data_IF_439316668937
#
_entry.id   IF_439316668937
#
_cell.length_a   1.000
_cell.length_b   1.000
_cell.length_c   1.000
_cell.angle_alpha   90.00
_cell.angle_beta   90.00
_cell.angle_gamma   90.00
#
_symmetry.space_group_name_H-M   'P 1'
#
loop_
_entity.id
_entity.type
_entity.pdbx_description
1 polymer ?
#
# COMPACT_ATOMS: atom_id res chain seq x y z
N UNK A 1 -2.90 5.97 -2.55
CA UNK A 1 -3.09 6.26 -3.86
C UNK A 1 -2.86 5.66 -5.02
N UNK A 2 -3.09 4.59 -4.77
CA UNK A 2 -3.44 3.18 -5.85
C UNK A 2 -4.68 3.04 -6.95
N UNK A 3 -5.12 2.52 -7.48
CA UNK A 3 -6.19 1.92 -8.23
C UNK A 3 -6.41 0.86 -7.40
N UNK A 4 -6.43 -0.06 -6.32
CA UNK A 4 -6.66 -0.86 -5.64
C UNK A 4 -5.11 -1.33 -5.08
N UNK A 5 -4.76 -1.59 -3.91
CA UNK A 5 -3.69 -2.26 -3.15
C UNK A 5 -3.77 -3.43 -3.89
N UNK A 6 -2.65 -3.69 -4.62
CA UNK A 6 -2.00 -4.52 -5.43
C UNK A 6 -0.72 -5.53 -4.38
N UNK A 7 -0.97 -6.68 -4.96
CA UNK A 7 0.40 -7.61 -4.92
C UNK A 7 1.64 -6.46 -5.08
N UNK A 8 3.26 -6.86 -4.26
CA UNK A 8 3.89 -6.30 -4.78
C UNK A 8 5.06 -6.83 -5.31
N UNK A 9 5.04 -8.15 -5.81
CA UNK A 9 5.65 -9.25 -6.19
C UNK A 9 5.34 -9.92 -7.65
N UNK A 10 4.26 -10.02 -7.95
CA UNK A 10 3.71 -11.02 -8.92
C UNK A 10 3.95 -9.99 -10.07
N UNK A 11 3.17 -8.47 -9.78
CA UNK A 11 2.85 -7.88 -11.35
C UNK A 11 4.12 -7.38 -11.73
N UNK A 12 4.28 -6.75 -13.22
CA UNK A 12 5.21 -6.37 -14.01
C UNK A 12 5.24 -5.27 -13.14
N UNK A 13 6.60 -4.23 -13.92
CA UNK A 13 6.43 -2.81 -13.71
C UNK A 13 5.65 -1.72 -14.49
N UNK A 14 4.87 -2.42 -14.94
CA UNK A 14 4.12 -1.34 -16.39
C UNK A 14 2.60 -1.94 -15.42
N UNK A 15 2.14 -2.36 -14.87
CA UNK A 15 1.22 -3.07 -13.97
C UNK A 15 0.86 -2.01 -12.94
N UNK A 16 2.29 -1.91 -12.00
CA UNK A 16 2.70 -1.01 -10.57
C UNK A 16 2.40 0.41 -11.25
N UNK A 17 2.45 0.48 -12.38
CA UNK A 17 3.04 1.89 -12.63
C UNK A 17 1.02 2.37 -13.25
N UNK A 18 0.12 1.30 -14.21
CA UNK A 18 -0.68 1.95 -14.72
C UNK A 18 -1.39 1.85 -12.93
N UNK A 19 -1.47 0.95 -11.91
CA UNK A 19 -2.18 1.20 -10.84
C UNK A 19 -2.29 2.72 -10.20
N UNK A 20 -0.85 2.72 -10.34
CA UNK A 20 -1.07 4.31 -9.83
C UNK A 20 -1.30 5.36 -10.14
N UNK A 21 -0.85 5.07 -11.50
CA UNK A 21 -1.28 6.13 -12.16
C UNK A 21 -3.09 6.39 -12.60
N UNK A 22 -3.62 5.25 -12.42
CA UNK A 22 -4.96 4.84 -12.36
C UNK A 22 -5.51 5.96 -10.84
N UNK A 23 -5.08 5.23 -9.23
CA UNK A 23 -5.60 5.96 -8.26
C UNK A 23 -5.08 7.28 -8.40
N UNK A 24 -4.11 7.58 -9.00
CA UNK A 24 -3.13 9.47 -8.52
C UNK A 24 -4.57 10.22 -9.75
N UNK A 25 -5.20 9.74 -11.06
CA UNK A 25 -6.17 10.75 -11.46
C UNK A 25 -7.75 10.03 -10.87
N UNK A 26 -7.62 9.25 -9.55
CA UNK A 26 -8.66 9.09 -9.59
C UNK A 26 -8.82 10.36 -8.60
N UNK A 27 -8.11 10.40 -7.34
CA UNK A 27 -7.69 11.28 -6.13
C UNK A 27 -7.63 12.91 -6.70
N UNK A 28 -6.95 13.11 -7.50
CA UNK A 28 -6.66 13.91 -8.40
C UNK A 28 -8.29 15.04 -9.29
N UNK A 29 -9.03 13.78 -9.41
CA UNK A 29 -10.31 14.21 -10.26
C UNK A 29 -11.58 14.69 -9.53
N UNK A 30 -11.29 13.50 -8.21
CA UNK A 30 -12.30 13.67 -7.36
C UNK A 30 -12.52 14.62 -5.81
N UNK A 31 -10.75 14.48 -5.56
CA UNK A 31 -10.61 15.45 -4.44
C UNK A 31 -9.64 16.68 -4.58
N UNK A 32 -9.12 16.89 -5.78
CA UNK A 32 -8.37 17.82 -6.02
C UNK A 32 -6.77 17.61 -5.11
N UNK A 33 -6.30 16.14 -4.99
CA UNK A 33 -5.00 16.36 -4.24
C UNK A 33 -4.09 14.79 -4.99
N UNK A 34 -2.79 14.94 -5.21
CA UNK A 34 -2.13 14.06 -4.96
C UNK A 34 -1.57 13.54 -3.97
N UNK A 35 -1.79 12.03 -3.62
CA UNK A 35 -1.09 11.74 -2.19
C UNK A 35 0.25 11.45 -3.11
N UNK A 36 1.04 11.97 -1.93
CA UNK A 36 2.65 11.56 -2.10
C UNK A 36 3.42 10.42 -0.89
N UNK A 37 2.05 9.91 -0.26
CA UNK A 37 2.64 8.58 0.72
C UNK A 37 1.79 7.47 0.22
N UNK A 38 2.59 6.46 -0.33
CA UNK A 38 2.16 5.31 -0.42
C UNK A 38 1.54 4.14 0.72
N UNK A 39 0.66 3.69 0.40
CA UNK A 39 0.18 2.53 1.83
C UNK A 39 0.00 1.24 1.01
N UNK A 40 0.70 0.48 1.43
CA UNK A 40 0.28 -0.69 1.22
C UNK A 40 0.18 -2.00 2.73
N UNK A 41 -0.38 -2.26 3.57
CA UNK A 41 -0.69 -2.65 4.71
C UNK A 41 -0.54 -4.26 4.69
N UNK A 42 -1.54 -4.73 3.93
CA UNK A 42 -1.57 -6.10 4.16
C UNK A 42 -0.65 -6.89 2.66
N UNK A 43 -0.16 -6.78 2.16
CA UNK A 43 0.60 -7.39 1.27
C UNK A 43 1.59 -8.10 1.10
N UNK A 44 1.84 -9.20 0.42
CA UNK A 44 2.43 -10.34 1.09
C UNK A 44 3.95 -9.99 0.72
N UNK A 45 4.68 -9.05 1.05
CA UNK A 45 5.84 -8.44 0.95
C UNK A 45 6.13 -7.73 -0.39
N UNK A 46 6.95 -6.81 -0.32
CA UNK A 46 7.35 -5.95 -1.38
C UNK A 46 8.73 -6.05 -1.80
N UNK A 47 8.74 -6.22 -3.12
CA UNK A 47 10.03 -6.13 -3.99
C UNK A 47 11.04 -4.89 -4.19
N UNK A 48 11.91 -5.25 -4.15
CA UNK A 48 13.02 -3.60 -4.02
C UNK A 48 12.75 -3.13 -5.18
N UNK A 49 12.24 -3.42 -6.11
CA UNK A 49 12.14 -2.76 -7.49
C UNK A 49 10.87 -1.95 -7.58
N UNK A 50 10.31 -1.85 -6.48
CA UNK A 50 9.04 -1.12 -6.27
C UNK A 50 9.84 0.56 -5.81
N UNK A 51 10.96 0.02 -5.56
CA UNK A 51 11.19 2.00 -4.72
C UNK A 51 11.30 2.46 -5.48
N UNK A 52 11.81 2.18 -6.84
CA UNK A 52 12.44 3.14 -8.24
C UNK A 52 10.73 3.69 -8.79
N UNK A 53 9.93 2.62 -9.02
CA UNK A 53 8.67 2.84 -9.49
C UNK A 53 8.09 4.48 -8.55
N UNK A 54 7.80 3.94 -7.13
CA UNK A 54 7.13 4.47 -6.16
C UNK A 54 8.07 6.33 -6.33
N UNK A 55 9.15 6.19 -6.04
CA UNK A 55 9.64 7.36 -6.01
C UNK A 55 9.73 8.30 -7.31
N UNK A 56 9.84 7.93 -8.39
CA UNK A 56 9.68 8.25 -10.22
C UNK A 56 7.78 8.68 -9.91
N UNK A 57 7.00 8.07 -9.59
CA UNK A 57 5.84 8.59 -9.53
C UNK A 57 5.51 9.65 -8.56
N UNK A 58 6.36 9.99 -7.76
CA UNK A 58 6.28 11.12 -6.92
C UNK A 58 6.10 10.38 -4.93
N UNK A 59 5.71 9.26 -4.82
CA UNK A 59 5.91 8.99 -3.57
C UNK A 59 7.28 9.30 -2.90
N UNK A 60 7.79 10.31 -1.72
CA UNK A 60 8.38 9.75 -0.82
C UNK A 60 8.16 9.46 0.10
N UNK A 61 7.42 9.25 0.48
CA UNK A 61 7.29 8.07 1.68
C UNK A 61 6.12 6.86 1.48
N UNK A 62 6.35 5.68 2.15
CA UNK A 62 5.57 4.50 2.23
C UNK A 62 5.17 4.27 3.46
N UNK A 63 3.83 3.36 3.89
CA UNK A 63 3.28 2.92 5.09
C UNK A 63 2.99 1.36 4.60
N UNK A 64 3.89 0.46 5.52
CA UNK A 64 3.45 -0.64 5.60
C UNK A 64 3.57 -1.54 6.86
N UNK A 65 2.71 -2.41 7.15
CA UNK A 65 2.61 -3.73 8.05
C UNK A 65 2.92 -4.80 7.84
N UNK A 66 4.00 -5.49 6.72
CA UNK A 66 4.61 -6.33 6.43
C UNK A 66 5.46 -6.20 5.88
N UNK A 67 6.57 -7.02 6.10
CA UNK A 67 6.51 -7.99 6.86
C UNK A 67 7.06 -7.59 8.06
N UNK A 68 6.29 -8.57 9.17
CA UNK A 68 6.46 -8.29 10.69
C UNK A 68 7.65 -8.56 10.89
N UNK A 69 8.21 -8.18 12.34
CA UNK A 69 9.86 -7.93 12.74
C UNK A 69 10.29 -9.34 12.73
N UNK A 70 9.22 -10.43 13.62
CA UNK A 70 9.61 -11.95 13.28
C UNK A 70 10.03 -12.13 12.05
N UNK A 71 9.50 -11.82 11.07
CA UNK A 71 9.87 -12.38 9.66
C UNK A 71 10.97 -11.56 8.91
N UNK A 72 11.30 -10.31 9.52
CA UNK A 72 11.89 -9.53 8.54
C UNK A 72 12.65 -8.86 9.83
N UNK A 73 13.50 -9.34 10.96
CA UNK A 73 14.32 -8.42 12.15
C UNK A 73 15.02 -7.63 12.14
N UNK A 74 14.33 -6.52 11.64
CA UNK A 74 14.87 -4.67 11.98
C UNK A 74 14.46 -4.14 13.13
N UNK A 75 15.05 -3.71 13.62
CA UNK A 75 14.53 -3.11 14.87
C UNK A 75 14.11 -1.86 15.19
N UNK A 76 14.20 -0.96 13.72
CA UNK A 76 13.53 0.41 13.29
C UNK A 76 12.31 0.07 12.79
N UNK A 77 11.13 1.40 13.32
CA UNK A 77 10.13 1.30 12.65
C UNK A 77 10.52 2.00 11.68
N UNK A 78 11.11 3.51 11.47
CA UNK A 78 11.49 4.12 10.09
C UNK A 78 12.64 3.99 9.81
N UNK A 79 12.71 3.32 8.35
CA UNK A 79 13.91 3.62 7.61
C UNK A 79 13.89 3.66 5.94
N UNK A 80 14.85 4.37 5.88
CA UNK A 80 15.36 4.81 4.05
C UNK A 80 15.05 3.22 3.56
N UNK A 81 14.25 3.20 2.66
CA UNK A 81 14.39 2.16 1.72
C UNK A 81 14.90 2.54 0.16
N UNK A 82 16.05 1.85 -0.11
CA UNK A 82 16.91 1.85 -1.04
C UNK A 82 16.95 0.91 -2.45
N UNK A 83 16.01 1.46 -3.24
CA UNK A 83 16.29 0.59 -4.59
C UNK A 83 17.57 0.49 -5.45
N UNK A 84 17.53 -0.53 -5.91
CA UNK A 84 18.73 -1.01 -7.16
C UNK A 84 19.27 0.50 -8.48
N UNK A 85 18.68 1.44 -8.32
CA UNK A 85 19.03 2.45 -9.00
C UNK A 85 19.42 3.79 -7.83
N UNK A 86 19.33 3.76 -7.34
CA UNK A 86 19.45 4.74 -6.07
C UNK A 86 18.68 5.51 -5.42
N UNK A 87 17.47 5.27 -5.87
CA UNK A 87 16.11 5.79 -5.32
C UNK A 87 15.70 5.46 -4.19
N UNK A 88 15.17 6.04 -3.52
CA UNK A 88 14.91 6.12 -1.99
C UNK A 88 13.47 6.62 -1.27
N UNK A 89 12.84 5.38 -0.34
CA UNK A 89 11.49 6.61 -0.15
C UNK A 89 11.99 6.24 1.74
N UNK A 90 11.07 6.75 2.45
CA UNK A 90 11.22 6.97 3.91
C UNK A 90 9.75 5.75 4.26
N UNK A 91 10.15 4.46 4.63
CA UNK A 91 9.09 4.08 5.00
C UNK A 91 8.90 3.93 6.38
N UNK A 92 7.54 3.87 6.97
CA UNK A 92 7.31 3.77 8.73
C UNK A 92 6.68 2.16 8.63
N UNK A 93 6.99 1.37 8.91
CA UNK A 93 6.64 -0.13 9.45
C UNK A 93 5.99 -0.44 10.63
N UNK A 94 4.48 -0.35 10.81
CA UNK A 94 3.95 -0.38 11.93
C UNK A 94 4.07 -1.77 11.85
N UNK A 95 4.51 -1.86 13.32
CA UNK A 95 4.82 -3.07 14.08
C UNK A 95 3.51 -3.65 14.69
N UNK A 96 2.42 -2.73 14.88
CA UNK A 96 0.96 -2.92 15.02
C UNK A 96 0.31 -3.53 14.28
N UNK A 97 -0.64 -4.01 14.03
CA UNK A 97 -1.57 -4.25 13.56
C UNK A 97 -2.52 -3.03 12.84
N UNK A 98 -2.62 -2.97 11.35
CA UNK A 98 -3.57 -1.47 11.16
C UNK A 98 -4.99 -1.98 11.35
N UNK A 99 -5.21 -2.54 12.16
CA UNK A 99 -6.88 -2.83 12.69
C UNK A 99 -7.07 -2.97 14.65
N UNK A 100 -8.21 -2.44 15.32
CA UNK A 100 -8.14 -2.38 16.70
C UNK A 100 -9.09 -3.83 16.95
N UNK A 101 -9.48 -4.56 17.90
CA UNK A 101 -10.49 -5.02 18.39
C UNK A 101 -11.71 -3.94 18.82
N UNK A 102 -13.35 -4.03 18.83
CA UNK A 102 -13.74 -2.72 18.94
C UNK A 102 -13.88 -2.76 20.66
N UNK A 103 -13.91 -1.27 21.06
CA UNK A 103 -13.97 -0.66 22.11
C UNK A 103 -12.54 -1.33 22.91
N UNK A 104 -11.42 -1.41 22.13
CA UNK A 104 -10.08 -1.73 23.18
C UNK A 104 -9.46 -0.61 22.59
N UNK A 105 -9.69 0.45 21.39
CA UNK A 105 -8.55 1.30 21.16
C UNK A 105 -7.98 2.38 21.91
N UNK A 106 -8.58 2.49 23.67
CA UNK A 106 -8.30 3.52 24.67
C UNK A 106 -7.22 2.72 24.86
N UNK A 107 -7.38 1.58 25.75
CA UNK A 107 -6.58 0.90 26.50
C UNK A 107 -5.00 0.24 25.44
N UNK A 108 -5.39 0.74 24.35
CA UNK A 108 -4.51 -0.63 23.31
C UNK A 108 -3.74 1.33 22.82
N UNK A 109 -4.30 2.36 23.07
CA UNK A 109 -3.48 3.41 22.89
C UNK A 109 -2.49 4.43 23.74
N UNK A 110 -2.93 3.86 25.13
CA UNK A 110 -2.76 4.23 26.52
C UNK A 110 -1.22 3.25 26.57
N UNK A 111 -1.24 2.13 26.04
CA UNK A 111 0.02 1.04 26.02
C UNK A 111 0.51 1.50 25.35
N UNK A 112 0.42 1.71 23.74
CA UNK A 112 1.16 2.56 22.83
C UNK A 112 1.90 3.51 22.90
N UNK A 113 1.63 4.29 23.84
CA UNK A 113 2.02 5.81 24.22
C UNK A 113 2.55 5.84 25.05
N UNK A 114 3.03 4.62 26.24
CA UNK A 114 4.02 4.08 27.29
C UNK A 114 5.31 3.62 26.63
N UNK A 115 4.99 2.95 25.59
CA UNK A 115 6.06 1.84 24.84
C UNK A 115 6.85 3.02 23.71
N UNK A 116 6.51 4.05 23.09
CA UNK A 116 6.85 5.32 22.28
C UNK A 116 6.85 6.42 23.52
N UNK A 117 6.96 6.70 24.49
CA UNK A 117 7.37 7.55 25.07
C UNK A 117 8.53 8.77 24.85
N UNK A 118 9.91 7.80 24.42
CA UNK A 118 10.87 8.50 23.98
C UNK A 118 10.87 8.65 22.75
N UNK A 119 10.13 8.68 21.75
CA UNK A 119 10.20 8.91 20.55
C UNK A 119 9.48 10.24 20.26
N UNK A 120 10.02 11.27 19.85
CA UNK A 120 9.50 12.90 19.04
C UNK A 120 8.09 12.66 18.31
N UNK A 121 8.10 11.56 17.62
CA UNK A 121 6.64 11.13 17.03
C UNK A 121 6.59 10.13 16.54
N UNK A 122 5.11 9.38 16.74
CA UNK A 122 4.81 8.14 16.46
C UNK A 122 3.15 8.15 15.94
N UNK A 123 3.21 6.93 15.34
CA UNK A 123 1.62 6.81 14.47
C UNK A 123 0.95 5.22 14.94
N UNK A 124 -0.43 5.79 15.63
CA UNK A 124 -0.69 4.70 15.89
C UNK A 124 -2.29 4.72 15.10
N UNK A 125 -2.46 3.06 14.00
CA UNK A 125 -2.93 3.04 13.23
C UNK A 125 -4.30 2.35 13.77
N UNK A 126 -5.40 2.12 13.88
CA UNK A 126 -6.80 2.15 14.45
C UNK A 126 -7.24 2.26 13.59
N UNK A 127 -8.89 1.54 13.90
CA UNK A 127 -9.98 1.37 13.52
C UNK A 127 -10.55 -0.47 13.58
N UNK A 128 -11.41 -0.62 13.59
CA UNK A 128 -12.32 -2.14 13.68
C UNK A 128 -12.29 -2.58 12.13
N UNK A 129 -11.80 -3.71 12.32
CA UNK A 129 -10.58 -4.35 11.07
C UNK A 129 -11.21 -5.68 10.95
N UNK A 130 -10.34 -6.08 9.47
CA UNK A 130 -10.33 -7.21 9.09
C UNK A 130 -12.14 -7.57 8.47
N UNK A 131 -12.08 -7.34 7.01
CA UNK A 131 -12.55 -7.09 6.47
C UNK A 131 -14.16 -6.21 6.36
N UNK A 132 -14.57 -5.31 6.64
CA UNK A 132 -15.01 -4.31 6.62
C UNK A 132 -14.96 -3.75 8.46
N UNK A 133 -15.09 -2.63 8.38
CA UNK A 133 -15.23 -1.51 9.95
C UNK A 133 -14.66 -0.25 9.59
N UNK A 134 -13.87 0.25 10.17
CA UNK A 134 -13.56 1.07 10.71
C UNK A 134 -13.57 2.12 12.07
N UNK A 135 -12.97 3.33 12.25
CA UNK A 135 -13.63 4.04 13.64
C UNK A 135 -14.57 3.69 14.38
N UNK A 136 -15.15 3.02 15.05
CA UNK A 136 -16.27 2.59 16.26
C UNK A 136 -16.43 4.25 16.97
N UNK A 137 -17.46 4.41 17.19
CA UNK A 137 -18.33 5.39 18.25
C UNK A 137 -17.73 5.31 19.50
N UNK A 138 -17.16 4.27 19.95
CA UNK A 138 -17.25 3.66 21.11
C UNK A 138 -15.68 4.24 21.55
N UNK A 139 -14.67 3.59 20.44
CA UNK A 139 -13.02 3.86 20.73
C UNK A 139 -13.19 5.35 19.88
N UNK A 140 -13.75 5.98 19.36
CA UNK A 140 -13.97 7.31 19.11
C UNK A 140 -13.97 8.40 20.73
N UNK A 141 -14.77 7.70 21.34
CA UNK A 141 -15.35 8.52 22.45
C UNK A 141 -13.68 8.39 23.43
N UNK A 142 -13.32 7.12 23.47
CA UNK A 142 -12.39 6.85 24.49
C UNK A 142 -11.13 7.54 24.30
N UNK A 143 -10.64 7.19 23.01
CA UNK A 143 -9.85 8.55 21.99
C UNK A 143 -10.18 9.94 22.42
N UNK A 144 -10.74 10.53 21.77
CA UNK A 144 -11.54 11.75 22.61
C UNK A 144 -11.31 12.27 24.01
N UNK A 145 -11.80 11.21 25.11
CA UNK A 145 -11.32 11.23 26.41
C UNK A 145 -9.62 11.70 26.21
N UNK A 146 -8.90 10.41 25.86
CA UNK A 146 -7.42 10.25 26.40
C UNK A 146 -6.97 11.74 25.81
N UNK A 147 -7.10 11.85 24.57
CA UNK A 147 -6.81 13.56 24.27
C UNK A 147 -6.54 14.34 24.94
N UNK A 148 -7.43 14.68 25.42
CA UNK A 148 -8.05 15.71 27.17
C UNK A 148 -7.35 15.41 27.78
N UNK A 149 -7.80 14.29 28.62
CA UNK A 149 -6.59 13.95 29.62
C UNK A 149 -5.28 13.82 29.33
N UNK A 150 -4.66 13.71 28.39
CA UNK A 150 -3.20 13.55 28.28
C UNK A 150 -2.49 14.92 27.90
N UNK A 151 -3.57 16.36 27.42
CA UNK A 151 -2.96 17.31 26.84
C UNK A 151 -1.95 17.98 27.74
N UNK A 152 -1.84 17.94 29.11
CA UNK A 152 -0.84 18.75 29.38
C UNK A 152 0.59 17.84 29.38
N UNK A 153 0.81 17.04 28.86
CA UNK A 153 1.86 16.14 28.73
C UNK A 153 2.18 15.80 27.10
N UNK A 154 1.05 15.72 26.36
CA UNK A 154 1.79 15.13 24.75
C UNK A 154 0.37 15.71 23.94
N UNK A 155 0.48 16.01 22.67
CA UNK A 155 -0.48 16.28 21.87
C UNK A 155 -0.80 14.80 21.24
N UNK A 156 -1.96 14.32 21.32
CA UNK A 156 -2.52 13.43 20.62
C UNK A 156 -3.47 14.33 19.39
N UNK A 157 -3.39 13.83 18.15
CA UNK A 157 -4.35 14.03 17.01
C UNK A 157 -4.60 13.16 15.82
N UNK A 158 -5.88 13.42 15.11
CA UNK A 158 -6.07 12.64 14.22
C UNK A 158 -5.62 13.13 13.04
N UNK A 159 -4.83 12.28 12.66
CA UNK A 159 -4.22 12.45 11.72
C UNK A 159 -4.06 11.63 10.06
N UNK A 160 -3.09 11.73 8.99
CA UNK A 160 -3.09 10.83 7.86
C UNK A 160 -1.34 10.78 8.16
N UNK A 161 -1.02 9.67 7.20
CA UNK A 161 0.58 9.69 7.03
C UNK A 161 1.57 10.25 6.60
N UNK A 162 0.85 11.65 5.68
CA UNK A 162 1.61 12.91 5.03
C UNK A 162 1.99 13.42 6.25
N UNK A 163 1.31 14.19 6.69
CA UNK A 163 1.31 14.70 8.47
C UNK A 163 2.16 14.20 9.04
N UNK A 164 2.64 12.49 9.74
CA UNK A 164 3.21 11.98 9.99
C UNK A 164 4.51 12.40 9.64
N UNK A 165 4.80 11.89 8.73
CA UNK A 165 6.29 12.25 7.75
C UNK A 165 6.59 13.24 7.85
N UNK A 166 6.06 14.42 7.46
CA UNK A 166 6.58 15.88 7.66
C UNK A 166 6.71 15.83 9.48
N UNK A 167 6.07 15.80 10.13
CA UNK A 167 6.77 15.99 11.50
C UNK A 167 7.88 14.84 11.87
N UNK A 168 7.94 13.96 11.46
CA UNK A 168 8.54 12.79 11.84
C UNK A 168 9.69 13.41 11.01
N UNK A 169 9.84 13.56 9.62
CA UNK A 169 11.20 14.32 9.00
C UNK A 169 11.76 15.22 9.48
N UNK A 170 11.02 16.33 10.15
CA UNK A 170 11.37 17.40 10.74
C UNK A 170 12.17 16.86 13.02
N UNK A 171 11.57 16.07 13.57
CA UNK A 171 12.24 15.90 14.28
C UNK A 171 13.43 14.53 14.25
N UNK A 172 13.88 13.67 12.91
CA UNK A 172 14.84 13.13 13.09
C UNK A 172 15.10 13.08 11.63
N UNK A 173 16.83 13.10 11.20
CA UNK A 173 17.20 13.84 10.06
C UNK A 173 18.07 12.27 9.76
N UNK A 174 18.63 11.13 10.49
CA UNK A 174 19.20 10.12 10.03
C UNK A 174 18.27 9.11 10.15
N UNK A 175 18.34 7.62 9.39
CA UNK A 175 17.37 6.81 9.20
C UNK A 175 18.26 5.79 8.98
N UNK A 176 18.59 4.45 9.74
CA UNK A 176 19.04 2.96 8.37
C UNK A 176 18.64 2.69 7.13
N UNK A 177 19.30 2.11 6.73
CA UNK A 177 19.04 2.03 5.31
C UNK A 177 18.83 0.27 5.20
N UNK A 178 17.77 0.26 3.90
CA UNK A 178 17.33 -0.87 3.91
C UNK A 178 17.76 -1.54 2.44
N UNK A 179 18.41 -2.36 1.88
CA UNK A 179 18.51 -2.36 0.51
C UNK A 179 18.51 -3.67 -0.28
N UNK A 180 17.32 -3.90 0.31
CA UNK A 180 16.93 -5.57 -0.27
C UNK A 180 15.15 -5.73 0.06
N UNK A 181 14.79 -6.60 -0.90
CA UNK A 181 13.24 -6.79 -0.75
C UNK A 181 12.60 -6.56 0.90
N UNK A 182 11.48 -6.57 1.02
CA UNK A 182 10.93 -6.31 1.74
C UNK A 182 10.00 -8.35 2.10
N UNK A 183 10.73 -9.31 2.12
CA UNK A 183 10.36 -10.27 1.72
C UNK A 183 10.90 -11.21 3.05
N UNK A 184 10.96 -12.82 3.01
CA UNK A 184 9.49 -13.20 3.12
C UNK A 184 7.71 -13.09 3.70
N UNK A 185 7.29 -12.85 2.97
CA UNK A 185 6.04 -13.14 3.65
C UNK A 185 5.14 -13.81 2.70
N UNK A 186 4.20 -14.80 3.46
CA UNK A 186 2.76 -15.54 3.78
C UNK A 186 3.21 -16.39 2.08
N UNK A 187 4.64 -17.16 1.88
CA UNK A 187 5.32 -17.45 0.63
C UNK A 187 4.08 -18.86 -0.10
N UNK A 188 3.47 -19.49 0.71
CA UNK A 188 2.56 -20.47 0.13
C UNK A 188 1.43 -20.37 -0.39
N UNK A 189 1.14 -18.37 -0.51
CA UNK A 189 0.21 -18.27 -1.46
C UNK A 189 0.58 -18.12 -2.61
N UNK A 190 1.91 -17.86 -3.25
CA UNK A 190 2.57 -17.51 -4.38
C UNK A 190 2.42 -19.04 -5.19
N UNK A 191 2.47 -20.45 -4.43
CA UNK A 191 2.35 -21.47 -5.02
C UNK A 191 0.83 -21.83 -5.42
N UNK A 192 -0.16 -21.37 -4.64
CA UNK A 192 -1.18 -21.71 -4.84
C UNK A 192 -2.42 -20.72 -6.10
N UNK A 193 -3.56 -21.54 -6.70
CA UNK A 193 -4.19 -20.55 -7.18
C UNK A 193 -3.32 -20.73 -8.46
N UNK A 194 -3.04 -21.62 -9.31
CA UNK A 194 -1.94 -20.96 -10.02
C UNK A 194 -2.67 -21.09 -11.60
N UNK A 195 -4.03 -21.23 -11.96
CA UNK A 195 -4.67 -20.68 -13.00
C UNK A 195 -5.12 -18.83 -12.99
N UNK A 196 -4.98 -18.70 -11.85
CA UNK A 196 -5.36 -17.09 -11.69
C UNK A 196 -3.75 -16.07 -12.00
N UNK A 197 -2.75 -16.93 -11.58
CA UNK A 197 -1.66 -16.30 -12.11
C UNK A 197 -0.99 -16.41 -13.66
N UNK A 198 -1.58 -17.85 -14.69
CA UNK A 198 -1.29 -17.50 -15.48
C UNK A 198 -2.25 -16.85 -16.75
N UNK A 199 -3.71 -16.90 -15.72
CA UNK A 199 -4.55 -15.96 -16.48
C UNK A 199 -3.95 -14.02 -16.27
N UNK A 200 -4.08 -13.89 -15.16
CA UNK A 200 -3.00 -12.54 -14.82
C UNK A 200 -1.69 -12.46 -16.00
N UNK A 201 -0.81 -13.11 -15.93
CA UNK A 201 0.42 -12.97 -16.87
C UNK A 201 0.36 -12.75 -18.43
N UNK A 202 -0.91 -13.73 -18.73
CA UNK A 202 -1.14 -13.87 -20.22
C UNK A 202 -2.29 -12.52 -20.48
N UNK A 203 -3.05 -11.96 -19.20
CA UNK A 203 -3.64 -10.72 -19.57
C UNK A 203 -2.39 -9.29 -19.74
N UNK A 204 -1.45 -9.42 -18.72
CA UNK A 204 -0.34 -8.36 -18.78
C UNK A 204 -0.04 -8.23 -20.48
N UNK A 205 0.32 -9.52 -20.91
CA UNK A 205 1.18 -9.33 -22.24
C UNK A 205 0.06 -8.75 -23.52
N UNK A 206 -1.29 -9.58 -23.56
CA UNK A 206 -2.36 -9.51 -24.69
C UNK A 206 -2.45 -7.95 -24.44
N UNK A 207 -2.76 -7.26 -23.65
CA UNK A 207 -3.00 -5.89 -23.19
C UNK A 207 -1.07 -4.78 -24.00
N UNK A 208 -1.10 -5.76 -23.73
CA UNK A 208 0.40 -4.66 -24.27
C UNK A 208 0.89 -4.87 -25.97
N UNK A 209 0.26 -6.41 -26.16
CA UNK A 209 0.02 -6.82 -27.61
C UNK A 209 -1.03 -5.53 -28.58
N UNK A 210 -2.31 -5.90 -27.72
CA UNK A 210 -3.36 -4.92 -27.85
C UNK A 210 -3.34 -3.79 -28.36
N UNK A 211 -2.26 -2.70 -27.62
CA UNK A 211 -2.02 -1.55 -27.88
C UNK A 211 -1.31 -1.11 -28.44
N UNK A 212 0.04 -1.79 -29.08
CA UNK A 212 0.75 -2.37 -30.30
C UNK A 212 -0.37 -2.14 -31.50
N UNK A 213 -0.96 -3.00 -31.44
CA UNK A 213 -1.95 -3.72 -32.74
C UNK A 213 -2.69 -2.12 -32.63
N UNK A 214 -3.39 -1.93 -31.88
CA UNK A 214 -4.13 -0.77 -32.12
C UNK A 214 -3.58 0.20 -32.77
N UNK A 215 -2.65 0.88 -31.97
CA UNK A 215 -1.68 2.02 -31.88
C UNK A 215 -0.75 1.81 -33.92
N UNK A 216 -0.73 0.62 -34.19
CA UNK A 216 -0.37 0.46 -35.85
C UNK A 216 -1.49 0.57 -36.47
N UNK A 217 -2.47 0.08 -36.23
CA UNK A 217 -3.72 0.32 -37.20
C UNK A 217 -3.98 1.70 -37.81
N UNK A 218 -3.91 2.18 -36.37
CA UNK A 218 -4.77 3.81 -36.58
C UNK A 218 -3.52 4.50 -37.58
N UNK A 219 -2.42 4.23 -37.16
CA UNK A 219 -1.24 4.94 -37.73
C UNK A 219 -1.49 4.48 -39.22
N UNK A 220 -1.67 3.53 -39.74
CA UNK A 220 -1.36 2.59 -41.01
C UNK A 220 -2.62 2.75 -41.93
N UNK A 221 -3.67 2.60 -41.18
CA UNK A 221 -4.84 2.71 -41.61
C UNK A 221 -6.03 3.41 -41.59
N UNK A 222 -5.96 4.27 -40.48
CA UNK A 222 -6.75 5.18 -40.12
C UNK A 222 -7.79 4.80 -39.13
N UNK A 223 -7.60 3.59 -38.48
CA UNK A 223 -8.91 2.75 -37.87
C UNK A 223 -8.47 3.51 -36.63
N UNK A 224 -9.62 3.81 -35.89
CA UNK A 224 -9.93 4.73 -34.65
C UNK A 224 -9.60 3.76 -33.44
N UNK A 225 -8.12 3.54 -32.53
CA UNK A 225 -7.64 3.76 -31.32
C UNK A 225 -8.81 3.01 -30.77
N UNK A 226 -9.52 1.68 -29.92
CA UNK A 226 -9.69 1.51 -29.02
C UNK A 226 -9.65 1.83 -27.57
N UNK A 227 -10.02 2.92 -27.25
CA UNK A 227 -9.29 3.10 -26.03
C UNK A 227 -9.98 3.27 -24.75
N UNK A 228 -11.43 2.92 -25.15
CA UNK A 228 -12.53 2.51 -23.79
C UNK A 228 -11.94 1.01 -23.34
N UNK A 229 -12.21 0.03 -24.66
CA UNK A 229 -12.14 -1.40 -24.56
C UNK A 229 -10.98 -1.75 -23.76
N UNK A 230 -9.80 -0.96 -23.90
CA UNK A 230 -8.29 -0.99 -23.82
C UNK A 230 -8.38 -0.71 -22.33
N UNK A 231 -9.10 0.70 -21.75
CA UNK A 231 -8.62 0.81 -20.58
C UNK A 231 -9.70 0.03 -19.65
N UNK A 232 -10.90 -0.48 -20.20
CA UNK A 232 -11.44 -1.61 -19.35
C UNK A 232 -11.03 -2.75 -18.62
N UNK A 233 -9.95 -3.47 -19.94
CA UNK A 233 -9.19 -4.43 -19.98
C UNK A 233 -8.13 -4.22 -18.83
N UNK A 234 -7.12 -3.12 -19.13
CA UNK A 234 -6.22 -2.20 -17.99
C UNK A 234 -6.78 -2.36 -16.67
N UNK A 235 -8.17 -1.93 -16.37
CA UNK A 235 -8.44 -1.83 -14.95
C UNK A 235 -9.07 -3.24 -14.38
N UNK A 236 -9.29 -3.84 -15.54
CA UNK A 236 -9.77 -5.32 -14.84
C UNK A 236 -8.77 -6.59 -14.47
N UNK A 237 -7.38 -5.69 -15.35
CA UNK A 237 -6.49 -6.54 -14.74
C UNK A 237 -5.85 -5.86 -13.47
N UNK A 238 -5.70 -4.41 -13.52
CA UNK A 238 -5.62 -4.00 -12.13
C UNK A 238 -5.92 -4.53 -10.95
N UNK A 239 -7.25 -4.52 -11.41
CA UNK A 239 -8.38 -5.35 -10.09
C UNK A 239 -8.21 -7.02 -9.96
N UNK A 240 -7.46 -7.76 -10.71
CA UNK A 240 -7.07 -9.01 -10.15
C UNK A 240 -5.93 -8.87 -9.58
N UNK A 241 -5.00 -7.73 -9.76
CA UNK A 241 -3.52 -7.58 -8.96
C UNK A 241 -3.41 -7.57 -7.91
N UNK A 242 -5.09 -7.30 -7.10
CA UNK A 242 -5.25 -7.20 -5.16
C UNK A 242 -4.76 -7.94 -4.54
N UNK A 243 -4.22 -7.77 -3.42
CA UNK A 243 -3.20 -8.71 -2.66
C UNK A 243 -3.91 -9.74 -2.40
N UNK A 244 -4.71 -9.81 -2.23
CA UNK A 244 -6.06 -11.50 -1.66
C UNK A 244 -6.37 -11.80 -3.26
N UNK A 245 -6.23 -11.59 -3.84
CA UNK A 245 -6.63 -12.39 -5.81
C UNK A 245 -5.15 -12.88 -5.99
N UNK A 246 -4.45 -12.17 -6.85
CA UNK A 246 -2.90 -12.41 -7.59
C UNK A 246 -2.34 -13.93 -6.58
N UNK A 247 -2.38 -13.37 -5.13
CA UNK A 247 -1.22 -14.42 -4.39
C UNK A 247 -1.83 -15.78 -4.31
N UNK A 248 -3.02 -15.62 -3.96
CA UNK A 248 -4.28 -16.84 -4.24
C UNK A 248 -4.57 -16.94 -2.86
N UNK A 249 -4.65 -16.15 -2.08
CA UNK A 249 -5.07 -16.44 -0.91
C UNK A 249 -7.23 -16.51 -0.68
N UNK A 250 -7.14 -15.61 -1.87
CA UNK A 250 -8.63 -15.29 -1.83
C UNK A 250 -9.79 -17.03 -1.63
N UNK A 251 -11.10 -16.60 -1.64
CA UNK A 251 -11.93 -18.10 -0.85
C UNK A 251 -11.60 -18.94 -3.00
N UNK A 252 -12.68 -19.52 -3.47
CA UNK A 252 -13.16 -20.20 -4.20
C UNK A 252 -14.03 -19.26 -5.33
N UNK A 253 -14.72 -18.01 -4.66
CA UNK A 253 -15.26 -17.25 -5.61
C UNK A 253 -14.72 -16.18 -5.84
N UNK A 254 -13.69 -15.71 -5.19
CA UNK A 254 -12.56 -14.82 -5.33
C UNK A 254 -11.81 -15.39 -6.66
N UNK A 255 -11.17 -16.24 -6.83
CA UNK A 255 -10.51 -17.72 -7.53
C UNK A 255 -11.59 -17.11 -9.53
N UNK A 256 -12.65 -17.74 -8.88
CA UNK A 256 -13.54 -17.76 -10.06
C UNK A 256 -14.14 -16.50 -10.75
N UNK A 257 -14.49 -15.13 -9.93
CA UNK A 257 -14.22 -14.02 -10.30
C UNK A 257 -12.94 -13.34 -10.84
N UNK A 258 -12.40 -13.74 -10.77
CA UNK A 258 -10.87 -12.83 -10.94
C UNK A 258 -10.42 -14.10 -12.50
N UNK A 259 -10.64 -15.04 -12.67
CA UNK A 259 -10.48 -15.78 -13.70
C UNK A 259 -11.08 -14.78 -15.33
#
# INVERSE_FOLDING_TARGET
GWYLQPDCNMPNGESIIRNISEGHRFFEEEFGVRPTTAINFDSFGHSVGLVQILNQAGYDTYVVCRPAKAQFPFEEQDYLWKGLAGSEVLVHRSDENYNSVYGHVGKELEQFLEDTKDEPVSLYLWGVGDHGGGPSRVDLTDVTKLIKERAAELEIIHSNPEAYFKERKAAKTSYPVVEKSLNPVAEGCYTSQVRVKQKHRLLENEILVGEKMATQAELLYGTKYPKEEIHEAVRALLFSEFHDALPGSGTQQVEEDTL
#
